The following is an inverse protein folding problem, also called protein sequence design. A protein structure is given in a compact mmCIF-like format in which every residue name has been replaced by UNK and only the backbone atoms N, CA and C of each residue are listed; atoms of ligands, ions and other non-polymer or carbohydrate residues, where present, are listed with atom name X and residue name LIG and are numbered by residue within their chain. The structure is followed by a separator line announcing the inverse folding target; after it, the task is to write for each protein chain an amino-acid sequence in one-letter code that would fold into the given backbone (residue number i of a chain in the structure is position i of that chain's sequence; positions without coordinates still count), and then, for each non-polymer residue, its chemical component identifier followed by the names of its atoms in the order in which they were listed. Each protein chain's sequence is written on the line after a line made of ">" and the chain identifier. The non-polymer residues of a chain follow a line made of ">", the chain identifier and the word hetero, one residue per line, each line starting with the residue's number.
data_IF_078492553120
#
_entry.id   IF_078492553120
#
_cell.length_a   1.000
_cell.length_b   1.000
_cell.length_c   1.000
_cell.angle_alpha   90.00
_cell.angle_beta   90.00
_cell.angle_gamma   90.00
#
_symmetry.space_group_name_H-M   'P 1'
#
loop_
_entity.id
_entity.type
_entity.pdbx_description
1 polymer ?
#
# COMPACT_ATOMS: atom_id res chain seq x y z
N UNK A 1 9.69 20.98 52.17
CA UNK A 1 10.01 21.97 51.10
C UNK A 1 11.37 21.29 50.50
N UNK A 2 11.20 20.86 49.42
CA UNK A 2 10.00 20.58 48.21
C UNK A 2 10.67 19.10 47.46
N UNK A 3 10.15 18.47 46.92
CA UNK A 3 10.82 17.07 46.30
C UNK A 3 10.50 17.45 44.99
N UNK A 4 11.27 17.85 44.49
CA UNK A 4 11.68 17.91 42.90
C UNK A 4 11.34 16.61 42.43
N UNK A 5 9.77 16.09 41.86
CA UNK A 5 9.53 15.11 40.98
C UNK A 5 10.26 15.29 39.77
N UNK A 6 10.74 14.42 39.70
CA UNK A 6 11.28 13.85 38.54
C UNK A 6 10.36 13.42 37.44
N UNK A 7 9.28 14.05 36.52
CA UNK A 7 8.59 13.60 35.83
C UNK A 7 9.11 12.44 35.11
N UNK A 8 8.81 11.48 35.38
CA UNK A 8 9.24 10.06 34.08
C UNK A 8 8.57 10.92 32.78
N UNK A 9 9.31 11.37 31.98
CA UNK A 9 9.10 11.35 30.17
C UNK A 9 8.89 9.97 30.05
N UNK A 10 7.94 9.32 30.55
CA UNK A 10 7.23 7.83 29.91
C UNK A 10 6.84 8.57 28.54
N UNK A 11 6.79 8.25 27.33
CA UNK A 11 6.52 8.33 26.34
C UNK A 11 5.71 7.50 26.30
N UNK A 12 4.58 7.69 25.43
CA UNK A 12 2.98 6.54 26.16
C UNK A 12 3.04 6.13 24.49
N UNK A 13 3.78 5.20 24.21
CA UNK A 13 4.08 4.51 23.29
C UNK A 13 3.17 3.34 23.51
N UNK A 14 2.12 2.93 24.23
CA UNK A 14 1.75 1.76 24.86
C UNK A 14 1.14 0.52 23.76
N UNK A 15 0.27 1.51 22.81
CA UNK A 15 -0.45 1.05 21.68
C UNK A 15 0.86 1.02 20.15
N UNK A 16 1.74 1.24 19.93
CA UNK A 16 2.52 2.03 19.24
C UNK A 16 2.91 0.92 18.74
N UNK A 17 3.70 0.49 17.51
CA UNK A 17 4.55 -0.15 16.35
C UNK A 17 5.46 1.03 16.36
N UNK A 18 6.85 0.96 16.54
CA UNK A 18 7.73 2.56 16.37
C UNK A 18 8.73 0.96 15.43
N UNK A 19 8.96 1.78 14.43
CA UNK A 19 9.93 1.28 13.06
C UNK A 19 10.98 2.03 12.85
N UNK A 20 11.72 2.04 12.28
CA UNK A 20 12.80 2.76 11.12
C UNK A 20 12.94 2.82 9.86
N UNK A 21 13.61 3.14 8.97
CA UNK A 21 14.32 3.42 7.56
C UNK A 21 15.03 2.17 7.64
N UNK A 22 15.04 2.13 6.63
CA UNK A 22 16.18 0.71 6.20
C UNK A 22 16.58 0.54 5.16
N UNK A 23 18.10 -0.03 5.25
CA UNK A 23 18.70 -0.32 4.09
C UNK A 23 18.65 -1.32 3.18
N UNK A 24 19.33 -1.82 2.34
CA UNK A 24 19.30 -3.69 2.02
C UNK A 24 20.93 -3.01 0.77
N UNK A 25 21.16 -4.88 1.66
CA UNK A 25 22.48 -5.32 0.69
C UNK A 25 22.22 -6.18 0.14
N UNK A 26 22.61 -6.61 -1.06
CA UNK A 26 23.62 -5.33 -1.97
C UNK A 26 21.90 -4.55 -2.13
N UNK A 27 21.88 -2.92 -2.53
CA UNK A 27 20.85 -1.67 -2.38
C UNK A 27 19.78 -1.83 -3.42
N UNK A 28 19.79 -2.95 -4.41
CA UNK A 28 18.90 -3.06 -5.45
C UNK A 28 17.88 -4.22 -5.40
N UNK A 29 17.85 -5.29 -3.91
CA UNK A 29 17.17 -5.94 -3.63
C UNK A 29 15.97 -5.28 -3.37
N UNK A 30 14.72 -5.72 -3.65
CA UNK A 30 13.60 -4.99 -3.40
C UNK A 30 13.36 -3.42 -3.33
N UNK A 31 13.97 -2.91 -3.96
CA UNK A 31 14.15 -1.35 -4.18
C UNK A 31 12.93 -0.69 -4.46
N UNK A 32 12.45 -1.32 -4.94
CA UNK A 32 11.03 -0.39 -5.20
C UNK A 32 10.22 -0.21 -3.53
N UNK A 33 9.93 -1.37 -3.04
CA UNK A 33 9.57 -1.38 -1.87
C UNK A 33 10.36 -0.96 -0.51
N UNK A 34 11.66 -1.12 -0.67
CA UNK A 34 12.78 -0.20 0.58
C UNK A 34 12.23 1.14 0.13
N UNK A 35 12.67 1.55 -1.44
CA UNK A 35 12.28 3.24 -1.72
C UNK A 35 10.81 3.91 -0.98
N UNK A 36 10.12 2.77 -1.46
CA UNK A 36 8.34 3.48 -0.84
C UNK A 36 8.52 3.65 0.64
N UNK A 37 9.03 2.47 1.49
CA UNK A 37 8.85 2.64 3.22
C UNK A 37 9.88 3.72 3.49
N UNK A 38 10.32 3.85 3.10
CA UNK A 38 11.72 5.30 3.59
C UNK A 38 10.95 6.26 2.82
N UNK A 39 10.37 6.65 2.00
CA UNK A 39 10.00 7.90 1.57
C UNK A 39 8.23 8.31 2.24
N UNK A 40 7.90 7.44 2.67
CA UNK A 40 6.31 7.86 3.01
C UNK A 40 5.96 9.06 4.29
N UNK A 41 5.19 9.81 4.39
CA UNK A 41 5.36 11.04 5.01
C UNK A 41 4.90 10.54 6.80
N UNK A 42 4.93 10.73 8.03
CA UNK A 42 4.41 9.87 9.28
C UNK A 42 2.86 10.18 8.79
N UNK A 43 1.84 10.84 8.59
CA UNK A 43 0.52 10.99 8.03
C UNK A 43 0.36 9.49 6.96
N UNK A 44 1.27 9.53 5.97
CA UNK A 44 0.90 8.41 5.25
C UNK A 44 1.39 7.31 5.86
N UNK A 45 1.83 6.94 6.98
CA UNK A 45 2.02 5.22 7.80
C UNK A 45 1.08 4.98 7.81
N UNK A 46 -0.09 5.51 8.20
CA UNK A 46 -1.66 5.04 8.38
C UNK A 46 -2.33 5.18 7.15
N UNK A 47 -2.22 5.85 6.36
CA UNK A 47 -3.04 5.90 5.25
C UNK A 47 -2.59 4.96 4.16
N UNK A 48 -1.45 4.49 4.18
CA UNK A 48 -0.47 3.79 3.00
C UNK A 48 -0.95 2.46 3.32
N UNK A 49 -0.87 1.89 4.34
CA UNK A 49 -0.99 0.35 5.62
C UNK A 49 -1.63 -0.75 4.23
N UNK A 50 -3.29 -0.28 3.60
CA UNK A 50 -3.91 -1.13 2.94
C UNK A 50 -3.67 -0.94 2.05
N UNK A 51 -2.70 -0.44 1.64
CA UNK A 51 -1.78 -0.23 -0.14
C UNK A 51 -1.64 -1.99 -0.37
N UNK A 52 -1.31 -2.20 -1.85
CA UNK A 52 -0.37 -3.75 -2.00
C UNK A 52 1.26 -3.84 -1.40
N UNK A 53 1.46 -2.33 -0.89
CA UNK A 53 3.00 -2.35 -0.72
C UNK A 53 2.75 -2.76 1.00
N UNK A 54 1.78 -2.59 2.17
CA UNK A 54 2.05 -2.60 3.15
C UNK A 54 2.92 -4.25 3.40
N UNK A 55 3.48 -4.14 5.07
CA UNK A 55 3.27 -3.12 6.20
C UNK A 55 4.25 -2.14 5.86
N UNK A 56 3.64 -0.48 6.61
CA UNK A 56 4.85 0.87 6.18
C UNK A 56 5.68 0.77 7.03
N UNK A 57 5.93 -0.32 8.33
CA UNK A 57 7.03 -0.15 8.40
C UNK A 57 7.41 -2.02 9.03
N UNK A 58 8.83 -2.04 8.23
CA UNK A 58 8.96 -3.49 8.36
C UNK A 58 9.77 -4.51 9.41
N UNK A 59 9.47 -5.43 9.83
CA UNK A 59 10.15 -6.58 10.73
C UNK A 59 11.67 -6.85 10.16
N UNK A 60 12.44 -6.94 10.72
CA UNK A 60 12.84 -6.59 12.24
C UNK A 60 12.70 -5.03 13.02
N UNK A 61 12.65 -4.05 12.20
CA UNK A 61 12.67 -2.86 12.93
C UNK A 61 11.48 -2.76 14.20
N UNK A 62 10.62 -3.63 14.49
CA UNK A 62 9.51 -3.02 15.34
C UNK A 62 9.68 -3.36 16.57
N UNK A 63 9.64 -2.07 17.77
CA UNK A 63 9.29 -1.76 18.96
C UNK A 63 8.19 -1.80 19.29
N UNK A 64 7.68 -2.31 20.36
CA UNK A 64 6.46 -2.15 20.68
C UNK A 64 6.51 -2.66 22.32
N UNK A 65 5.17 -2.67 22.81
CA UNK A 65 5.37 -2.88 24.38
C UNK A 65 5.07 -4.02 24.32
N UNK A 66 5.61 -4.94 25.27
CA UNK A 66 5.23 -6.38 25.75
C UNK A 66 3.59 -6.63 26.36
N UNK A 67 3.48 -5.87 26.98
CA UNK A 67 1.89 -5.21 26.80
C UNK A 67 0.90 -5.76 26.03
N UNK A 68 1.08 -4.56 24.89
CA UNK A 68 0.64 -4.82 23.87
C UNK A 68 0.83 -5.63 22.45
N UNK A 69 2.02 -6.00 22.68
CA UNK A 69 2.22 -7.66 22.16
C UNK A 69 1.16 -8.70 22.21
N UNK A 70 1.09 -8.86 23.81
CA UNK A 70 -0.13 -9.77 24.33
C UNK A 70 -1.17 -9.48 24.05
N UNK A 71 -1.48 -8.33 23.95
CA UNK A 71 -2.87 -7.73 23.67
C UNK A 71 -3.25 -7.93 22.22
N UNK A 72 -2.49 -8.06 21.08
CA UNK A 72 -2.50 -7.95 20.10
C UNK A 72 -2.33 -9.58 19.32
N UNK A 73 -1.48 -10.38 20.05
CA UNK A 73 -1.73 -11.57 20.09
C UNK A 73 -0.31 -12.43 19.10
N UNK A 74 0.26 -13.66 19.34
CA UNK A 74 0.86 -14.09 18.47
C UNK A 74 1.04 -14.01 17.43
N UNK A 75 2.20 -14.25 16.41
CA UNK A 75 1.87 -14.18 14.86
C UNK A 75 1.33 -15.71 14.60
N UNK A 76 1.33 -15.41 13.28
CA UNK A 76 0.53 -16.74 12.61
C UNK A 76 1.36 -18.11 12.55
N UNK A 77 1.29 -19.14 13.16
CA UNK A 77 2.32 -19.91 12.50
C UNK A 77 1.43 -21.24 11.56
N UNK A 78 0.63 -20.53 10.81
CA UNK A 78 -0.15 -21.51 9.61
C UNK A 78 1.22 -21.88 8.78
N UNK A 79 2.18 -22.00 8.25
CA UNK A 79 3.39 -22.47 7.53
C UNK A 79 3.97 -21.83 6.96
N UNK A 80 4.85 -22.56 6.20
CA UNK A 80 5.52 -22.11 5.16
C UNK A 80 4.95 -20.94 4.15
N UNK A 81 5.68 -19.87 3.84
CA UNK A 81 4.86 -18.94 3.05
C UNK A 81 3.79 -18.35 3.96
N UNK A 82 3.19 -18.18 4.89
CA UNK A 82 2.69 -17.43 6.08
C UNK A 82 3.02 -15.92 5.74
N UNK A 83 2.21 -14.73 5.40
CA UNK A 83 2.83 -13.46 5.84
C UNK A 83 2.88 -13.41 7.39
N UNK A 84 3.30 -13.88 8.13
CA UNK A 84 3.20 -13.83 9.37
C UNK A 84 3.16 -11.78 10.28
N UNK A 85 4.29 -11.82 9.56
CA UNK A 85 4.23 -10.51 9.83
C UNK A 85 3.07 -9.28 9.51
N UNK A 86 2.92 -9.57 8.28
CA UNK A 86 1.64 -8.68 7.55
C UNK A 86 0.64 -8.88 8.56
N UNK A 87 0.00 -10.19 8.80
CA UNK A 87 -1.04 -10.50 9.84
C UNK A 87 -1.03 -10.16 10.96
N UNK A 88 0.09 -9.75 11.57
CA UNK A 88 -0.12 -8.81 13.10
C UNK A 88 -0.24 -7.65 13.01
N UNK A 89 0.73 -7.07 12.14
CA UNK A 89 0.82 -5.57 11.79
C UNK A 89 -1.05 -5.53 11.36
N UNK A 90 -1.36 -6.08 10.40
CA UNK A 90 -3.39 -5.94 10.50
C UNK A 90 -3.70 -5.86 12.10
N UNK A 91 -3.68 -7.11 12.57
CA UNK A 91 -4.30 -7.28 13.74
C UNK A 91 -3.81 -6.22 15.07
N UNK A 92 -2.51 -5.56 14.83
CA UNK A 92 -2.46 -4.53 15.52
C UNK A 92 -3.02 -3.04 15.10
N UNK A 93 -3.80 -2.76 13.91
CA UNK A 93 -4.31 -1.69 13.68
C UNK A 93 -5.52 -2.06 13.67
N UNK A 94 -6.22 -3.07 13.44
CA UNK A 94 -7.56 -3.29 14.46
C UNK A 94 -8.24 -3.62 15.09
N UNK A 95 -6.61 -3.88 16.19
CA UNK A 95 -6.90 -3.74 17.43
C UNK A 95 -6.79 -1.84 18.48
N UNK A 96 -6.65 -1.44 16.95
CA UNK A 96 -6.33 0.87 17.67
C UNK A 96 -5.25 1.06 18.17
N UNK A 97 -4.46 -0.03 17.35
CA UNK A 97 -3.18 0.56 17.88
C UNK A 97 -2.48 0.78 16.37
N UNK A 98 -1.03 2.56 16.82
CA UNK A 98 -0.32 3.37 15.71
C UNK A 98 0.87 2.58 15.43
N UNK A 99 1.41 3.48 14.20
CA UNK A 99 2.45 3.19 13.85
C UNK A 99 3.22 4.41 13.71
N UNK A 100 4.62 4.32 14.29
CA UNK A 100 5.58 5.61 14.32
C UNK A 100 6.84 5.11 13.60
N UNK A 101 7.83 5.86 12.68
CA UNK A 101 8.62 5.55 11.79
C UNK A 101 9.91 6.70 12.77
N UNK A 102 11.31 6.01 12.82
CA UNK A 102 12.10 7.10 13.47
C UNK A 102 13.30 6.65 12.07
N UNK A 103 12.53 8.40 10.88
CA UNK A 103 13.48 8.97 10.11
C UNK A 103 15.24 8.21 10.10
N UNK A 104 15.54 7.38 10.29
CA UNK A 104 16.99 7.49 10.27
C UNK A 104 17.65 5.66 9.59
N UNK A 105 18.06 5.93 9.33
CA UNK A 105 18.36 4.31 8.50
C UNK A 105 19.04 3.90 9.82
N UNK A 106 18.62 2.64 10.42
CA UNK A 106 18.52 1.80 11.87
C UNK A 106 19.28 0.82 11.42
N UNK A 107 18.55 0.09 10.66
CA UNK A 107 18.42 -1.65 10.47
C UNK A 107 19.05 -1.71 8.43
N UNK A 108 19.90 -2.73 8.55
CA UNK A 108 20.62 -2.88 7.44
C UNK A 108 19.87 -4.50 7.01
N UNK A 109 19.43 -4.71 6.01
CA UNK A 109 19.05 -6.26 5.39
C UNK A 109 20.02 -6.59 4.75
N UNK A 110 20.51 -7.74 5.04
CA UNK A 110 21.83 -8.26 3.62
C UNK A 110 20.83 -9.33 3.22
N UNK A 111 21.15 -9.54 2.03
CA UNK A 111 21.06 -10.91 1.56
C UNK A 111 21.48 -11.69 1.62
N UNK A 112 21.22 -12.92 1.35
CA UNK A 112 22.22 -14.33 1.20
C UNK A 112 21.67 -15.04 -0.12
N UNK A 113 22.46 -15.67 -0.44
CA UNK A 113 21.96 -16.45 -1.93
C UNK A 113 20.60 -17.23 -1.33
N UNK A 114 20.97 -18.25 -0.40
CA UNK A 114 19.62 -19.25 0.49
C UNK A 114 18.48 -18.27 1.15
N UNK A 115 18.23 -17.11 1.10
CA UNK A 115 17.04 -16.34 0.98
C UNK A 115 15.78 -16.99 0.35
N UNK A 116 14.87 -16.72 0.93
CA UNK A 116 13.47 -17.03 0.20
C UNK A 116 13.03 -16.52 -0.77
N UNK A 117 13.47 -15.30 -0.82
CA UNK A 117 12.97 -14.02 -1.76
C UNK A 117 13.49 -13.98 -3.27
N UNK A 118 14.27 -15.13 -3.40
CA UNK A 118 14.99 -15.81 -5.01
C UNK A 118 13.46 -16.06 -5.75
N UNK A 119 12.89 -16.59 -4.87
CA UNK A 119 11.20 -17.61 -5.24
C UNK A 119 10.53 -16.48 -5.98
N UNK A 120 10.75 -15.15 -5.60
CA UNK A 120 9.56 -14.14 -5.99
C UNK A 120 10.74 -13.33 -7.52
N UNK A 121 10.27 -13.71 -8.32
CA UNK A 121 10.69 -13.11 -9.82
C UNK A 121 10.15 -12.35 -9.66
N UNK A 122 10.51 -10.91 -9.32
CA UNK A 122 9.73 -9.70 -9.53
C UNK A 122 9.13 -9.84 -11.26
N UNK A 123 8.38 -10.13 -11.39
CA UNK A 123 8.01 -10.57 -12.99
C UNK A 123 7.74 -9.23 -14.01
N UNK A 124 8.67 -8.57 -14.39
CA UNK A 124 8.28 -7.69 -15.45
C UNK A 124 7.79 -8.44 -16.35
N UNK A 125 6.61 -8.77 -17.08
CA UNK A 125 6.19 -8.61 -17.88
C UNK A 125 6.12 -6.73 -18.63
N UNK A 126 6.86 -6.59 -19.72
CA UNK A 126 6.32 -5.35 -20.15
C UNK A 126 5.24 -5.92 -21.04
N UNK A 127 3.89 -5.67 -20.57
CA UNK A 127 2.59 -5.36 -21.09
C UNK A 127 2.52 -4.23 -21.80
N UNK A 128 3.13 -4.42 -23.13
CA UNK A 128 2.73 -3.25 -23.83
C UNK A 128 1.31 -2.70 -23.15
N UNK A 129 2.18 -1.14 -23.40
CA UNK A 129 0.40 0.16 -23.77
C UNK A 129 -0.37 -0.35 -22.38
N UNK A 130 -0.46 1.40 -21.78
CA UNK A 130 -2.11 1.47 -21.63
C UNK A 130 -2.17 1.79 -20.09
N UNK A 131 -2.22 3.22 -19.81
CA UNK A 131 -2.63 3.23 -17.94
C UNK A 131 -4.32 2.18 -17.91
N UNK A 132 -3.54 1.34 -17.53
CA UNK A 132 -4.67 0.01 -16.50
C UNK A 132 -4.84 0.27 -15.88
N UNK A 133 -6.23 1.56 -15.68
CA UNK A 133 -6.94 1.26 -14.01
C UNK A 133 -7.40 0.14 -13.92
N UNK A 134 -7.36 -1.39 -14.16
CA UNK A 134 -7.67 -2.70 -13.91
C UNK A 134 -8.06 -2.39 -12.41
N UNK A 135 -8.53 -2.44 -12.32
CA UNK A 135 -9.71 -3.13 -11.41
C UNK A 135 -10.63 -3.77 -12.48
N UNK A 136 -9.79 -4.71 -12.37
CA UNK A 136 -10.28 -6.02 -12.58
C UNK A 136 -11.86 -6.10 -11.85
N UNK A 137 -13.47 -5.83 -12.51
CA UNK A 137 -14.38 -5.99 -11.60
C UNK A 137 -14.06 -7.32 -10.63
N UNK A 138 -13.99 -8.38 -10.89
CA UNK A 138 -13.27 -9.29 -10.02
C UNK A 138 -13.16 -9.18 -8.70
N UNK A 139 -12.02 -8.15 -8.67
CA UNK A 139 -11.76 -8.10 -7.09
C UNK A 139 -12.78 -7.13 -6.39
N UNK A 140 -13.47 -6.46 -6.42
CA UNK A 140 -14.38 -5.61 -5.90
C UNK A 140 -15.72 -6.95 -5.51
N UNK A 141 -16.03 -6.80 -4.17
CA UNK A 141 -17.48 -7.53 -4.02
C UNK A 141 -18.21 -6.98 -4.43
N UNK A 142 -19.10 -7.40 -4.37
CA UNK A 142 -20.87 -6.44 -5.47
C UNK A 142 -21.70 -5.24 -4.74
N UNK A 143 -21.03 -5.09 -3.67
CA UNK A 143 -21.24 -4.02 -2.85
C UNK A 143 -20.84 -2.82 -3.19
N UNK A 144 -19.10 -3.25 -3.25
CA UNK A 144 -18.23 -1.80 -4.19
C UNK A 144 -18.39 -1.78 -5.11
N UNK A 145 -18.73 -2.60 -6.02
CA UNK A 145 -19.40 -2.86 -7.35
C UNK A 145 -19.96 -1.83 -7.95
N UNK A 146 -20.80 -1.57 -7.09
CA UNK A 146 -22.33 -0.82 -7.34
C UNK A 146 -21.91 0.85 -7.10
N UNK A 147 -20.71 0.93 -6.57
CA UNK A 147 -20.33 2.72 -5.87
C UNK A 147 -19.57 3.08 -7.29
N UNK A 148 -18.65 2.16 -8.17
CA UNK A 148 -17.90 2.56 -9.05
C UNK A 148 -18.92 3.68 -10.03
N UNK A 149 -18.84 4.85 -10.25
CA UNK A 149 -19.40 5.78 -11.22
C UNK A 149 -18.82 5.54 -12.22
N UNK A 150 -17.36 5.44 -12.51
CA UNK A 150 -16.52 5.70 -14.04
C UNK A 150 -15.31 5.12 -13.47
N UNK A 151 -14.56 4.64 -14.63
CA UNK A 151 -13.30 4.25 -15.17
C UNK A 151 -12.34 5.55 -15.75
N UNK A 152 -11.31 5.77 -15.62
CA UNK A 152 -10.61 6.41 -16.29
C UNK A 152 -9.35 6.08 -16.79
N UNK A 153 -9.29 6.16 -18.28
CA UNK A 153 -8.49 5.65 -19.29
C UNK A 153 -7.22 6.71 -20.24
N UNK A 154 -6.45 5.97 -20.20
CA UNK A 154 -5.49 6.73 -21.62
C UNK A 154 -6.12 5.77 -22.94
N UNK A 155 -6.17 4.76 -23.17
CA UNK A 155 -6.78 4.17 -24.33
C UNK A 155 -7.70 4.81 -25.31
N UNK A 156 -7.67 5.97 -26.29
CA UNK A 156 -8.38 5.93 -26.91
C UNK A 156 -9.39 5.02 -27.47
N UNK A 157 -9.07 3.58 -27.82
CA UNK A 157 -10.19 2.68 -27.90
C UNK A 157 -11.07 2.13 -26.60
N UNK A 158 -10.95 2.12 -26.05
CA UNK A 158 -11.62 2.46 -24.95
C UNK A 158 -12.27 3.25 -24.45
N UNK A 159 -11.84 4.32 -24.28
CA UNK A 159 -12.54 5.58 -24.50
C UNK A 159 -13.37 6.45 -25.48
N UNK A 160 -13.00 5.50 -26.55
CA UNK A 160 -14.25 5.67 -28.15
C UNK A 160 -15.07 4.63 -27.70
N UNK A 161 -14.93 3.51 -27.05
CA UNK A 161 -15.96 2.53 -26.59
C UNK A 161 -17.08 3.16 -25.61
N UNK A 162 -16.33 3.98 -24.64
CA UNK A 162 -17.16 4.76 -23.86
C UNK A 162 -17.68 4.15 -22.83
N UNK A 163 -17.78 2.61 -22.71
CA UNK A 163 -18.41 2.09 -21.40
C UNK A 163 -17.40 0.48 -21.36
N UNK A 164 -17.27 0.26 -19.86
CA UNK A 164 -16.41 -0.94 -19.46
C UNK A 164 -18.19 -1.26 -19.34
N UNK A 165 -18.31 -3.06 -19.31
CA UNK A 165 -19.43 -4.11 -19.19
C UNK A 165 -18.82 -4.97 -18.40
N UNK A 166 -19.43 -5.15 -17.18
CA UNK A 166 -18.66 -6.39 -16.57
C UNK A 166 -18.79 -8.11 -17.07
N UNK A 167 -18.43 -8.78 -18.11
CA UNK A 167 -18.52 -9.32 -18.62
C UNK A 167 -19.57 -10.73 -18.01
N UNK A 168 -19.11 -11.09 -16.64
CA UNK A 168 -19.60 -12.34 -16.21
C UNK A 168 -20.81 -11.67 -15.08
N UNK A 169 -20.98 -10.88 -15.36
CA UNK A 169 -22.03 -9.79 -14.55
C UNK A 169 -23.49 -10.68 -15.01
N UNK A 170 -24.51 -11.59 -13.54
CA UNK A 170 -25.45 -12.16 -13.96
C UNK A 170 -26.53 -11.15 -14.13
N UNK A 171 -26.47 -9.86 -13.87
CA UNK A 171 -27.61 -8.53 -13.94
C UNK A 171 -28.08 -8.90 -15.80
N UNK A 172 -29.18 -8.17 -15.94
CA UNK A 172 -30.12 -7.99 -16.76
C UNK A 172 -31.04 -6.48 -17.28
N UNK A 173 -30.50 -5.70 -17.70
CA UNK A 173 -29.19 -5.33 -18.77
C UNK A 173 -28.09 -5.59 -17.96
N UNK A 174 -26.82 -5.86 -18.55
CA UNK A 174 -25.80 -5.94 -18.00
C UNK A 174 -25.53 -4.51 -17.69
N UNK A 175 -24.91 -4.30 -16.43
CA UNK A 175 -24.46 -3.04 -15.67
C UNK A 175 -22.94 -2.11 -16.78
N UNK A 176 -23.55 -1.00 -17.43
CA UNK A 176 -22.68 -0.41 -17.70
C UNK A 176 -22.43 0.70 -16.57
N UNK A 177 -20.47 0.70 -16.74
CA UNK A 177 -19.79 1.62 -15.87
C UNK A 177 -19.37 3.01 -17.18
N UNK A 178 -19.58 3.86 -17.55
CA UNK A 178 -18.73 5.14 -18.27
C UNK A 178 -17.17 4.94 -17.93
N UNK A 179 -16.31 4.70 -19.35
CA UNK A 179 -14.79 5.13 -19.34
C UNK A 179 -14.56 6.51 -20.03
N UNK A 180 -14.26 7.33 -19.26
CA UNK A 180 -13.58 8.33 -19.03
C UNK A 180 -12.11 8.48 -19.71
N UNK A 181 -11.75 9.73 -20.26
CA UNK A 181 -10.38 10.01 -20.42
C UNK A 181 -9.46 10.81 -19.10
N UNK A 182 -8.33 10.19 -18.96
CA UNK A 182 -7.91 10.26 -17.42
C UNK A 182 -8.32 12.01 -16.51
N UNK A 183 -8.03 12.94 -17.87
CA UNK A 183 -8.21 14.44 -17.36
C UNK A 183 -9.39 14.49 -16.80
N UNK A 184 -10.47 13.62 -17.29
CA UNK A 184 -11.57 14.30 -16.58
C UNK A 184 -12.17 13.17 -15.28
N UNK A 185 -11.46 12.72 -14.51
CA UNK A 185 -10.91 11.96 -12.94
C UNK A 185 -11.22 13.40 -12.44
N UNK A 186 -12.23 12.83 -11.30
CA UNK A 186 -12.82 13.84 -10.45
C UNK A 186 -12.70 13.43 -9.07
N UNK A 187 -11.96 13.97 -8.03
CA UNK A 187 -11.42 13.39 -6.73
C UNK A 187 -12.67 13.53 -5.86
N UNK A 188 -13.17 12.16 -4.63
CA UNK A 188 -11.91 11.51 -4.55
C UNK A 188 -11.96 10.44 -5.97
N UNK A 189 -10.86 9.95 -6.22
CA UNK A 189 -11.01 8.41 -7.12
C UNK A 189 -10.04 7.52 -6.19
N UNK A 190 -10.16 6.29 -6.98
CA UNK A 190 -8.98 5.06 -6.37
C UNK A 190 -7.80 4.83 -7.75
N UNK A 191 -6.79 4.44 -7.74
CA UNK A 191 -5.51 4.11 -8.80
C UNK A 191 -5.49 2.62 -8.50
N UNK A 192 -5.69 1.76 -9.49
CA UNK A 192 -4.90 0.13 -9.45
C UNK A 192 -4.33 0.01 -10.50
N UNK A 193 -3.32 1.00 -10.39
CA UNK A 193 -2.32 0.74 -11.73
C UNK A 193 -0.71 0.51 -10.73
N UNK A 194 0.15 -0.43 -11.30
CA UNK A 194 1.98 -0.36 -10.21
C UNK A 194 2.17 0.65 -11.52
N UNK A 195 2.58 1.65 -10.31
CA UNK A 195 3.88 2.77 -10.94
C UNK A 195 5.31 1.62 -11.16
N UNK A 196 5.93 2.76 -11.97
CA UNK A 196 7.29 2.91 -12.49
C UNK A 196 7.30 1.84 -13.94
N UNK A 197 6.03 1.48 -14.49
CA UNK A 197 5.98 0.68 -15.23
C UNK A 197 6.16 1.35 -16.41
N UNK A 198 5.51 1.95 -16.68
CA UNK A 198 5.37 3.22 -17.88
C UNK A 198 6.69 4.22 -18.14
N UNK A 199 7.85 4.01 -17.66
CA UNK A 199 8.74 4.86 -17.53
C UNK A 199 8.49 6.21 -17.75
N UNK A 200 7.83 6.58 -16.51
CA UNK A 200 7.03 7.62 -15.80
C UNK A 200 6.16 8.22 -16.78
N UNK A 201 5.57 8.05 -17.55
CA UNK A 201 4.26 8.66 -18.14
C UNK A 201 3.29 8.29 -17.36
N UNK A 202 2.99 7.44 -16.38
CA UNK A 202 1.60 7.10 -15.82
C UNK A 202 2.42 8.62 -14.70
N UNK A 203 3.08 8.56 -14.39
CA UNK A 203 3.73 9.69 -12.95
C UNK A 203 3.33 11.25 -13.52
N UNK A 204 3.67 11.44 -14.78
CA UNK A 204 3.52 12.27 -15.44
C UNK A 204 2.09 12.58 -15.63
N UNK A 205 1.30 11.48 -16.52
CA UNK A 205 -0.24 12.05 -16.10
C UNK A 205 -1.07 12.29 -14.87
N UNK A 206 -0.80 11.28 -13.84
CA UNK A 206 -0.87 12.26 -12.71
C UNK A 206 -0.44 13.14 -11.87
N UNK A 207 0.87 13.73 -11.79
CA UNK A 207 1.54 14.72 -11.52
C UNK A 207 0.60 16.52 -12.24
N UNK A 208 0.35 16.11 -13.62
CA UNK A 208 -0.67 16.83 -14.49
C UNK A 208 -1.99 17.32 -13.87
N UNK A 209 -2.56 15.93 -13.31
CA UNK A 209 -3.92 16.58 -12.60
C UNK A 209 -3.62 17.36 -10.89
N UNK A 210 -2.73 17.79 -10.75
CA UNK A 210 -2.27 18.52 -9.61
C UNK A 210 -3.30 18.04 -8.14
N UNK A 211 -3.13 16.63 -7.97
CA UNK A 211 -3.94 16.06 -7.35
C UNK A 211 -2.95 15.36 -5.61
N UNK A 212 -3.37 15.77 -4.66
CA UNK A 212 -2.94 15.21 -3.47
C UNK A 212 -3.02 13.54 -3.08
N UNK A 213 -2.60 12.47 -2.86
CA UNK A 213 -2.25 11.28 -2.30
C UNK A 213 -3.00 11.53 -1.06
N UNK A 214 -4.09 10.92 -0.44
CA UNK A 214 -4.80 10.69 0.97
C UNK A 214 -5.95 11.42 1.24
N UNK A 215 -5.40 12.15 -0.03
CA UNK A 215 -7.25 13.46 0.04
C UNK A 215 -8.02 12.98 -1.22
N UNK A 216 -7.42 13.27 -2.14
CA UNK A 216 -7.47 13.65 -3.38
C UNK A 216 -7.57 12.26 -4.25
N UNK A 217 -6.85 11.23 -4.01
CA UNK A 217 -6.90 10.05 -4.80
C UNK A 217 -6.21 8.71 -3.55
N UNK A 218 -6.18 7.77 -3.63
CA UNK A 218 -5.84 6.68 -3.28
C UNK A 218 -5.74 5.52 -3.80
N UNK A 219 -3.62 5.33 -3.83
CA UNK A 219 -3.13 3.90 -4.93
C UNK A 219 -3.26 2.91 -4.50
N UNK A 220 -3.93 1.65 -5.21
CA UNK A 220 -3.47 0.49 -4.55
C UNK A 220 -2.97 -0.08 -5.61
N UNK A 221 -1.55 -0.76 -5.98
CA UNK A 221 -0.54 -1.43 -6.97
C UNK A 221 -0.50 -2.63 -6.93
#
# INVERSE_FOLDING_TARGET
>A
LSGVGSARNSFCFVSQIVGCQVRRDPPNSTERYTRWINQLAPDQLLTQVFTSNGPTVIMPTWFCSRAWFSHVGPFDEGGQGEPEDLLFFYSHLRKGGGVIRVDQSLLLYRYHPNAATHSVLEYVRPRHEGLRSRVKGEGLGSRSRSRVVAFCDVDENKIRKGFYCHEDSQERPKPRVPILHFRAARPPFVICVKLDLTGGAFEDNLRSLHLQEGRDFLHFS
#
